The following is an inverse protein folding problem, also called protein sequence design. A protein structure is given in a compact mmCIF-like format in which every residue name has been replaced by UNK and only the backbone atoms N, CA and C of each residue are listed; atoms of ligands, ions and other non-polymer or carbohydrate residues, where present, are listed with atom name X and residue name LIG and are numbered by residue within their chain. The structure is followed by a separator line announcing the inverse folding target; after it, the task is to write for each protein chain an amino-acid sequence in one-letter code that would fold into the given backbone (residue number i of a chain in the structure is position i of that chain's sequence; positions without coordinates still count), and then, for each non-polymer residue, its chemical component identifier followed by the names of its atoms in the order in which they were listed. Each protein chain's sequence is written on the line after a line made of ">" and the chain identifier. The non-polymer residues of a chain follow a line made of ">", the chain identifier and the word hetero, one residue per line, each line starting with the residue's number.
data_IF_597382737975
#
_entry.id   IF_597382737975
#
_cell.length_a   1.000
_cell.length_b   1.000
_cell.length_c   1.000
_cell.angle_alpha   90.00
_cell.angle_beta   90.00
_cell.angle_gamma   90.00
#
_symmetry.space_group_name_H-M   'P 1'
#
loop_
_entity.id
_entity.type
_entity.pdbx_description
1 polymer ?
#
# COMPACT_ATOMS: atom_id res chain seq x y z
N UNK A 1 3.44 20.29 36.33
CA UNK A 1 2.51 19.46 36.22
C UNK A 1 1.87 19.31 35.09
N UNK A 2 1.43 20.38 34.47
CA UNK A 2 1.10 20.05 32.68
C UNK A 2 1.52 19.37 31.85
N UNK A 3 3.21 19.80 31.78
CA UNK A 3 4.47 18.94 30.85
C UNK A 3 4.24 18.08 31.29
N UNK A 4 4.71 17.12 32.80
CA UNK A 4 4.58 15.94 33.03
C UNK A 4 3.62 14.86 32.43
N UNK A 5 2.32 15.64 32.76
CA UNK A 5 0.72 14.82 32.37
C UNK A 5 0.68 14.75 30.86
N UNK A 6 1.33 16.04 29.90
CA UNK A 6 1.87 15.33 28.61
C UNK A 6 2.64 14.45 28.37
N UNK A 7 3.67 14.48 28.34
CA UNK A 7 4.52 13.73 28.72
C UNK A 7 3.75 12.32 29.07
N UNK A 8 3.79 11.55 29.89
CA UNK A 8 3.23 10.94 30.37
C UNK A 8 1.63 10.34 29.23
N UNK A 9 1.09 11.25 28.98
CA UNK A 9 -0.03 11.04 28.01
C UNK A 9 0.66 10.35 26.48
N UNK A 10 1.96 11.30 26.36
CA UNK A 10 2.30 10.71 24.79
C UNK A 10 2.82 9.50 25.23
N UNK A 11 3.56 9.25 26.07
CA UNK A 11 4.09 7.99 26.28
C UNK A 11 3.12 6.78 26.22
N UNK A 12 2.26 7.01 26.72
CA UNK A 12 1.14 6.19 26.99
C UNK A 12 0.51 5.74 25.60
N UNK A 13 0.19 6.43 24.93
CA UNK A 13 -0.27 6.96 23.36
C UNK A 13 0.99 5.91 22.28
N UNK A 14 1.94 6.18 22.48
CA UNK A 14 3.05 5.67 21.62
C UNK A 14 2.87 3.60 21.71
N UNK A 15 2.62 3.51 23.40
CA UNK A 15 2.63 2.11 24.11
C UNK A 15 1.39 1.39 22.66
N UNK A 16 0.22 2.17 22.32
CA UNK A 16 -0.84 1.49 22.31
C UNK A 16 -0.68 1.42 20.39
N UNK A 17 0.23 2.30 19.70
CA UNK A 17 0.73 2.57 18.46
C UNK A 17 0.90 0.80 17.94
N UNK A 18 0.14 -0.45 17.10
CA UNK A 18 0.16 -1.17 16.32
C UNK A 18 0.67 -0.77 14.95
N UNK A 19 1.72 -1.53 14.35
CA UNK A 19 2.18 -1.34 13.16
C UNK A 19 2.26 -3.07 12.81
N UNK A 20 1.56 -3.20 11.64
CA UNK A 20 2.00 -4.38 10.76
C UNK A 20 3.64 -4.50 10.41
N UNK A 21 3.48 -5.32 10.32
CA UNK A 21 5.27 -5.70 9.80
C UNK A 21 5.11 -6.49 8.29
N UNK A 22 6.53 -5.92 7.62
CA UNK A 22 6.41 -6.79 6.29
C UNK A 22 6.01 -6.29 4.82
N UNK A 23 6.55 -7.19 4.26
CA UNK A 23 5.16 -7.22 2.67
C UNK A 23 4.63 -8.19 2.70
N UNK A 24 3.07 -7.89 2.27
CA UNK A 24 2.56 -9.35 2.42
C UNK A 24 2.44 -9.69 0.74
N UNK A 25 2.86 -10.96 0.49
CA UNK A 25 3.05 -11.68 -0.88
C UNK A 25 1.38 -11.21 -1.47
N UNK A 26 1.19 -10.68 -2.39
CA UNK A 26 0.34 -10.98 -3.63
C UNK A 26 -0.44 -12.07 -3.58
N UNK A 27 0.44 -12.98 -4.01
CA UNK A 27 -0.47 -14.36 -4.62
C UNK A 27 -1.06 -14.99 -3.47
N UNK A 28 -0.70 -14.76 -2.46
CA UNK A 28 -0.85 -15.91 -1.58
C UNK A 28 -2.35 -15.13 -0.49
N UNK A 29 -2.39 -13.87 -0.88
CA UNK A 29 -3.71 -13.00 -0.23
C UNK A 29 -4.66 -13.76 0.05
N UNK A 30 -4.99 -14.54 -0.36
CA UNK A 30 -6.57 -15.05 -0.32
C UNK A 30 -6.20 -15.89 1.04
N UNK A 31 -5.49 -16.86 0.74
CA UNK A 31 -4.94 -17.65 2.19
C UNK A 31 -4.34 -17.44 3.22
N UNK A 32 -3.35 -15.77 3.35
CA UNK A 32 -2.81 -15.57 4.50
C UNK A 32 -3.44 -14.66 5.06
N UNK A 33 -3.31 -13.31 4.33
CA UNK A 33 -3.85 -11.95 5.00
C UNK A 33 -5.05 -11.69 4.70
N UNK A 34 -5.97 -11.59 3.82
CA UNK A 34 -6.85 -11.22 3.14
C UNK A 34 -8.05 -11.04 4.32
N UNK A 35 -8.29 -11.89 5.44
CA UNK A 35 -9.17 -11.95 6.39
C UNK A 35 -8.83 -10.76 7.33
N UNK A 36 -7.64 -10.57 7.54
CA UNK A 36 -6.98 -9.65 8.15
C UNK A 36 -7.53 -8.33 7.71
N UNK A 37 -7.02 -7.99 6.47
CA UNK A 37 -7.09 -6.64 5.45
C UNK A 37 -8.86 -6.75 5.86
N UNK A 38 -9.58 -7.36 5.54
CA UNK A 38 -11.11 -6.99 5.41
C UNK A 38 -11.79 -6.59 7.25
N UNK A 39 -10.79 -7.31 8.31
CA UNK A 39 -10.82 -6.72 9.73
C UNK A 39 -10.84 -5.53 10.04
N UNK A 40 -9.70 -4.87 9.19
CA UNK A 40 -9.12 -3.82 9.34
C UNK A 40 -9.96 -2.49 8.22
N UNK A 41 -10.96 -3.00 7.50
CA UNK A 41 -11.88 -1.71 6.91
C UNK A 41 -11.75 -2.01 4.92
N UNK A 42 -10.49 -3.27 4.94
CA UNK A 42 -10.50 -3.62 3.08
C UNK A 42 -11.63 -4.04 2.47
N UNK A 43 -12.25 -3.28 1.51
CA UNK A 43 -13.61 -3.81 0.87
C UNK A 43 -13.17 -4.49 -0.16
N UNK A 44 -12.10 -4.62 -0.65
CA UNK A 44 -11.80 -5.08 -1.82
C UNK A 44 -11.18 -6.97 -1.52
N UNK A 45 -11.97 -7.77 -2.25
CA UNK A 45 -11.52 -8.89 -2.69
C UNK A 45 -10.01 -9.30 -2.79
N UNK A 46 -9.41 -10.26 -2.90
CA UNK A 46 -8.34 -10.65 -2.70
C UNK A 46 -7.79 -11.05 -4.68
N UNK A 47 -8.95 -11.50 -5.25
CA UNK A 47 -9.19 -11.39 -6.49
C UNK A 47 -8.82 -9.80 -7.51
N UNK A 48 -9.79 -9.00 -6.93
CA UNK A 48 -9.43 -7.67 -7.14
C UNK A 48 -8.10 -6.98 -6.81
N UNK A 49 -7.76 -7.62 -6.08
CA UNK A 49 -6.22 -6.73 -5.43
C UNK A 49 -5.23 -7.42 -6.85
N UNK A 50 -4.92 -9.24 -6.69
CA UNK A 50 -4.24 -9.20 -7.62
C UNK A 50 -5.01 -11.04 -8.20
N UNK A 51 -4.72 -10.75 -9.13
CA UNK A 51 -5.23 -12.18 -9.87
C UNK A 51 -4.90 -12.16 -11.67
N UNK A 52 -4.04 -13.57 -11.58
CA UNK A 52 -4.16 -14.03 -12.69
C UNK A 52 -4.40 -14.50 -14.31
N UNK A 53 -6.09 -14.60 -13.69
CA UNK A 53 -6.57 -14.97 -14.65
C UNK A 53 -7.66 -13.59 -15.04
N UNK A 54 -7.76 -12.64 -14.67
CA UNK A 54 -8.90 -11.63 -14.60
C UNK A 54 -7.70 -10.45 -14.31
N UNK A 55 -8.28 -9.07 -14.72
CA UNK A 55 -7.98 -7.86 -14.41
C UNK A 55 -8.41 -7.63 -13.18
N UNK A 56 -6.82 -6.88 -12.36
CA UNK A 56 -7.08 -6.49 -11.27
C UNK A 56 -5.91 -5.17 -10.72
N UNK A 57 -6.45 -4.91 -9.54
CA UNK A 57 -5.36 -4.00 -9.28
C UNK A 57 -3.61 -3.67 -9.74
N UNK A 58 -3.26 -5.23 -9.44
CA UNK A 58 -1.83 -5.09 -9.71
C UNK A 58 -1.85 -4.74 -10.82
N UNK A 59 -2.58 -4.47 -12.07
CA UNK A 59 -2.35 -5.05 -13.43
C UNK A 59 -2.29 -3.54 -13.36
N UNK A 60 -2.43 -2.18 -12.58
CA UNK A 60 -2.55 -0.69 -12.52
C UNK A 60 -0.60 -0.06 -12.34
N UNK A 61 -0.02 -1.67 -11.55
CA UNK A 61 1.24 -0.83 -11.19
C UNK A 61 2.38 -1.36 -12.30
N UNK A 62 2.94 -0.71 -12.78
CA UNK A 62 4.06 -1.02 -13.40
C UNK A 62 5.08 -0.99 -13.40
N UNK A 63 5.98 -0.95 -14.46
CA UNK A 63 7.63 -0.62 -14.44
C UNK A 63 7.77 0.39 -15.57
N UNK A 64 8.27 1.23 -14.50
CA UNK A 64 8.57 2.66 -15.48
C UNK A 64 10.16 2.44 -15.70
N UNK A 65 10.75 2.39 -16.39
CA UNK A 65 11.98 2.68 -17.39
C UNK A 65 12.62 1.56 -16.65
N UNK A 66 14.21 1.65 -16.42
CA UNK A 66 14.96 0.59 -16.05
C UNK A 66 14.66 -0.07 -14.73
N UNK A 67 13.62 0.62 -13.60
CA UNK A 67 13.56 -0.13 -12.52
C UNK A 67 12.68 1.09 -11.34
N UNK A 68 11.65 1.97 -12.15
CA UNK A 68 11.14 2.53 -11.65
C UNK A 68 9.65 1.72 -11.26
N UNK A 69 9.05 2.19 -10.08
CA UNK A 69 7.29 1.86 -10.09
C UNK A 69 6.56 3.10 -10.58
N UNK A 70 5.73 2.89 -11.44
CA UNK A 70 4.46 3.29 -12.01
C UNK A 70 3.00 2.97 -11.59
N UNK A 71 2.22 3.83 -11.81
CA UNK A 71 0.79 3.22 -11.41
C UNK A 71 -0.14 4.40 -12.35
N UNK A 72 -1.23 3.50 -13.35
CA UNK A 72 -2.01 4.01 -14.25
C UNK A 72 -2.94 4.08 -13.17
N UNK A 73 -3.51 5.66 -13.02
CA UNK A 73 -4.28 6.14 -12.45
C UNK A 73 -6.10 6.64 -13.20
N UNK A 74 -6.12 6.51 -14.38
CA UNK A 74 -7.12 6.47 -15.50
C UNK A 74 -7.25 5.69 -16.29
N UNK A 75 -8.41 5.32 -17.09
CA UNK A 75 -9.03 4.93 -18.64
C UNK A 75 -7.59 5.22 -19.36
N UNK A 76 -7.43 6.72 -19.92
CA UNK A 76 -7.17 7.02 -20.99
C UNK A 76 -5.53 6.79 -20.76
N UNK A 77 -5.24 6.13 -19.53
CA UNK A 77 -3.67 5.89 -19.59
C UNK A 77 -2.59 7.07 -18.80
N UNK A 78 -3.03 7.88 -17.86
CA UNK A 78 -2.73 8.47 -16.85
C UNK A 78 -1.64 7.89 -16.53
N UNK A 79 -0.52 8.18 -16.22
CA UNK A 79 1.04 7.37 -15.40
C UNK A 79 1.67 8.53 -14.16
N UNK A 80 1.40 7.86 -13.01
CA UNK A 80 2.10 8.19 -12.23
C UNK A 80 3.34 7.63 -11.57
N UNK A 81 4.44 8.73 -11.39
CA UNK A 81 5.36 7.61 -11.18
C UNK A 81 6.99 8.89 -10.25
N UNK A 82 7.66 8.59 -9.46
CA UNK A 82 8.67 10.00 -8.88
C UNK A 82 9.26 10.58 -10.16
N UNK A 83 9.48 12.16 -10.17
CA UNK A 83 10.39 13.28 -10.84
C UNK A 83 11.40 12.46 -11.17
N UNK A 84 12.47 11.78 -9.97
CA UNK A 84 13.65 11.31 -10.33
C UNK A 84 13.68 10.12 -11.44
N UNK A 85 12.21 9.76 -11.43
CA UNK A 85 12.11 8.33 -12.51
C UNK A 85 11.95 8.91 -14.13
N UNK A 86 11.36 10.27 -14.28
CA UNK A 86 11.23 10.66 -15.56
C UNK A 86 12.34 11.66 -15.40
N UNK A 87 13.27 12.11 -14.92
CA UNK A 87 13.93 13.32 -15.13
C UNK A 87 14.69 12.87 -16.33
N UNK A 88 14.96 12.15 -17.00
CA UNK A 88 16.16 11.74 -18.31
C UNK A 88 15.20 11.83 -19.77
N UNK A 89 13.43 12.22 -19.15
CA UNK A 89 12.91 12.49 -20.21
C UNK A 89 12.45 13.71 -20.57
N UNK A 90 12.72 14.16 -19.43
CA UNK A 90 11.94 15.51 -19.25
C UNK A 90 13.12 16.82 -20.23
#
# INVERSE_FOLDING_TARGET
>A
MKKLFLLIAAACASLTAAADEGMWLLPYLQKMNIKEMKARGCKLSAEEIYSVNKSSLKDAIVIFGPGCTGEIVSADGLLFTNHHCGYGAI
#
